data_IF_941912948275
#
_entry.id   IF_941912948275
#
_cell.length_a   1.000
_cell.length_b   1.000
_cell.length_c   1.000
_cell.angle_alpha   90.00
_cell.angle_beta   90.00
_cell.angle_gamma   90.00
#
_symmetry.space_group_name_H-M   'P 1'
#
loop_
_entity.id
_entity.type
_entity.pdbx_description
1 polymer ?
#
# COMPACT_ATOMS: atom_id res chain seq x y z
N UNK A 1 51.25 49.64 44.31
CA UNK A 1 51.67 48.03 44.06
C UNK A 1 49.48 47.59 43.92
N UNK A 2 49.35 46.07 42.75
CA UNK A 2 48.34 45.84 42.46
C UNK A 2 46.82 46.13 43.10
N UNK A 3 46.40 46.44 41.89
CA UNK A 3 44.41 46.52 41.81
C UNK A 3 43.88 46.64 41.12
N UNK A 4 43.04 45.76 40.39
CA UNK A 4 42.28 45.02 39.51
C UNK A 4 40.94 46.08 39.08
N UNK A 5 40.78 46.49 37.85
CA UNK A 5 39.55 47.05 37.90
C UNK A 5 38.86 46.02 36.76
N UNK A 6 37.97 45.30 37.26
CA UNK A 6 37.16 44.53 36.01
C UNK A 6 35.78 45.31 35.74
N UNK A 7 35.48 45.99 34.66
CA UNK A 7 34.70 45.89 34.41
C UNK A 7 32.89 44.91 34.68
N UNK A 8 31.87 46.07 35.06
CA UNK A 8 30.79 46.44 33.73
C UNK A 8 30.03 47.14 34.07
N UNK A 9 29.60 48.36 32.85
CA UNK A 9 28.53 49.11 32.84
C UNK A 9 26.91 48.27 32.96
N UNK A 10 26.32 49.48 33.72
CA UNK A 10 24.80 49.28 33.51
C UNK A 10 23.96 48.56 33.40
N UNK A 11 22.81 48.14 33.88
CA UNK A 11 21.54 47.65 34.21
C UNK A 11 20.70 48.14 33.31
N UNK A 12 20.33 47.99 32.02
CA UNK A 12 18.54 48.42 31.78
C UNK A 12 18.15 47.25 31.42
N UNK A 13 16.41 47.72 31.97
CA UNK A 13 15.30 46.05 31.84
C UNK A 13 14.78 46.69 30.84
N UNK A 14 14.43 45.93 30.12
CA UNK A 14 13.00 46.04 28.83
C UNK A 14 12.47 45.04 28.83
N UNK A 15 11.40 44.00 29.68
CA UNK A 15 10.32 43.50 28.42
C UNK A 15 10.60 42.88 27.71
N UNK A 16 9.97 41.50 27.88
CA UNK A 16 9.19 40.69 26.72
C UNK A 16 9.57 40.68 25.26
N UNK A 17 10.14 39.53 24.96
CA UNK A 17 9.19 38.48 23.90
C UNK A 17 9.69 37.10 23.81
N UNK A 18 8.19 36.81 24.10
CA UNK A 18 8.49 35.52 23.78
C UNK A 18 8.15 35.14 22.02
N UNK A 19 9.13 34.35 21.62
CA UNK A 19 8.66 33.16 20.55
C UNK A 19 9.87 32.75 20.06
N UNK A 20 10.21 31.74 20.85
CA UNK A 20 11.53 30.34 19.81
C UNK A 20 11.07 29.79 18.77
N UNK A 21 11.02 29.91 17.73
CA UNK A 21 10.48 29.14 16.75
C UNK A 21 11.02 27.60 16.46
N UNK A 22 9.64 26.99 16.97
CA UNK A 22 9.73 25.63 16.91
C UNK A 22 9.88 25.02 15.87
N UNK A 23 11.20 23.79 15.58
CA UNK A 23 11.53 23.58 14.63
C UNK A 23 10.44 22.21 13.79
N UNK A 24 9.59 23.19 12.94
CA UNK A 24 8.77 22.82 11.88
C UNK A 24 9.76 21.68 10.74
N UNK A 25 9.79 20.37 11.41
CA UNK A 25 10.52 19.75 10.81
C UNK A 25 9.04 19.61 9.68
N UNK A 26 8.95 19.50 8.92
CA UNK A 26 7.95 19.11 7.37
C UNK A 26 7.78 17.70 7.71
N UNK A 27 7.72 16.65 8.05
CA UNK A 27 7.55 15.43 7.97
C UNK A 27 6.31 15.40 7.21
N UNK A 28 6.01 15.54 5.61
CA UNK A 28 5.09 14.92 5.13
C UNK A 28 5.48 14.08 4.64
N UNK A 29 4.28 13.05 5.69
CA UNK A 29 4.03 11.73 5.59
C UNK A 29 3.34 11.71 4.28
N UNK A 30 3.95 10.93 4.12
CA UNK A 30 3.42 10.67 2.17
C UNK A 30 2.20 9.14 2.24
N UNK A 31 1.19 10.10 2.55
CA UNK A 31 0.49 9.09 2.87
C UNK A 31 0.05 7.82 1.46
N UNK A 32 0.20 6.87 1.66
CA UNK A 32 0.75 6.05 0.47
C UNK A 32 -0.62 6.28 -0.38
N UNK A 33 -0.81 7.15 -1.46
CA UNK A 33 -1.63 7.12 -2.45
C UNK A 33 -2.07 5.51 -3.44
N UNK A 34 -1.71 4.36 -2.45
CA UNK A 34 -1.93 3.32 -3.03
C UNK A 34 -3.10 2.73 -2.55
N UNK A 35 -3.37 2.91 -1.26
CA UNK A 35 -4.82 2.85 -0.22
C UNK A 35 -6.11 3.28 -0.24
N UNK A 36 -6.24 4.48 -1.50
CA UNK A 36 -7.23 5.41 -1.90
C UNK A 36 -8.03 4.31 -3.28
N UNK A 37 -9.27 4.51 -3.29
CA UNK A 37 -9.80 3.58 -4.72
C UNK A 37 -9.29 4.49 -5.80
N UNK A 38 -10.00 3.43 -6.53
CA UNK A 38 -8.91 4.10 -8.20
C UNK A 38 -9.80 5.05 -8.54
N UNK A 39 -9.24 5.67 -9.60
CA UNK A 39 -10.39 7.01 -9.78
C UNK A 39 -10.78 6.57 -11.16
N UNK A 40 -11.83 6.93 -11.69
CA UNK A 40 -12.61 6.96 -13.00
C UNK A 40 -12.18 6.69 -14.39
N UNK A 41 -11.00 7.70 -14.45
CA UNK A 41 -9.57 6.86 -15.80
C UNK A 41 -8.91 5.89 -15.45
N UNK A 42 -8.20 5.92 -14.02
CA UNK A 42 -7.57 4.47 -13.51
C UNK A 42 -8.35 3.30 -13.82
N UNK A 43 -9.61 3.45 -13.43
CA UNK A 43 -10.21 2.04 -13.33
C UNK A 43 -10.67 1.26 -14.63
N UNK A 44 -10.54 2.35 -15.88
CA UNK A 44 -11.16 2.10 -17.05
C UNK A 44 -9.89 1.54 -18.03
N UNK A 45 -8.69 2.29 -17.54
CA UNK A 45 -7.79 1.30 -18.20
C UNK A 45 -7.12 -0.30 -17.28
N UNK A 46 -6.74 0.29 -16.11
CA UNK A 46 -6.68 -0.58 -15.29
C UNK A 46 -7.33 -2.25 -15.48
N UNK A 47 -8.72 -2.03 -15.54
CA UNK A 47 -9.73 -3.24 -15.02
C UNK A 47 -9.84 -3.44 -16.44
N UNK A 48 -10.10 -3.17 -17.51
CA UNK A 48 -9.66 -3.57 -19.06
C UNK A 48 -8.42 -4.13 -19.32
N UNK A 49 -7.36 -3.43 -19.39
CA UNK A 49 -6.44 -4.66 -19.39
C UNK A 49 -6.64 -6.53 -18.60
N UNK A 50 -6.36 -6.24 -16.81
CA UNK A 50 -7.05 -7.27 -16.18
C UNK A 50 -8.30 -8.23 -16.40
N UNK A 51 -9.35 -7.47 -17.30
CA UNK A 51 -10.54 -8.56 -18.48
C UNK A 51 -9.40 -9.23 -19.29
N UNK A 52 -9.17 -8.52 -19.58
CA UNK A 52 -8.10 -9.01 -20.80
C UNK A 52 -7.20 -10.42 -20.38
N UNK A 53 -7.33 -10.23 -19.25
CA UNK A 53 -6.11 -11.44 -18.53
C UNK A 53 -6.72 -12.38 -17.89
N UNK A 54 -8.53 -12.45 -17.90
CA UNK A 54 -9.37 -13.61 -17.14
C UNK A 54 -9.45 -12.97 -16.11
N UNK A 55 -9.67 -11.45 -15.12
CA UNK A 55 -10.02 -11.42 -14.48
C UNK A 55 -11.31 -10.91 -14.63
N UNK A 56 -12.33 -11.00 -13.82
CA UNK A 56 -13.62 -10.63 -13.90
C UNK A 56 -14.15 -9.59 -12.93
N UNK A 57 -14.87 -8.51 -12.78
CA UNK A 57 -15.63 -7.56 -12.04
C UNK A 57 -16.43 -8.63 -11.07
N UNK A 58 -16.46 -8.69 -9.60
CA UNK A 58 -18.00 -9.41 -8.31
C UNK A 58 -18.97 -8.26 -8.78
N UNK A 59 -20.35 -8.88 -9.42
CA UNK A 59 -21.16 -8.56 -8.81
C UNK A 59 -21.60 -8.13 -7.36
N UNK A 60 -22.41 -6.55 -7.53
CA UNK A 60 -22.44 -5.83 -6.50
C UNK A 60 -21.65 -5.67 -5.16
N UNK A 61 -20.17 -6.01 -5.62
CA UNK A 61 -19.08 -5.64 -5.02
C UNK A 61 -17.65 -4.53 -5.76
N UNK A 62 -17.02 -3.87 -4.98
CA UNK A 62 -16.18 -3.30 -6.02
C UNK A 62 -14.99 -3.98 -5.34
N UNK A 63 -14.83 -5.83 -6.36
CA UNK A 63 -13.78 -6.29 -6.11
C UNK A 63 -13.31 -6.86 -7.46
N UNK A 64 -12.47 -7.35 -8.13
CA UNK A 64 -12.07 -8.49 -9.20
C UNK A 64 -11.84 -9.83 -8.65
N UNK A 65 -12.00 -10.72 -9.85
CA UNK A 65 -12.26 -12.03 -9.38
C UNK A 65 -11.58 -13.02 -10.42
N UNK A 66 -11.24 -14.33 -10.08
CA UNK A 66 -10.13 -14.90 -11.14
C UNK A 66 -10.16 -16.15 -10.44
N UNK A 67 -10.35 -17.38 -10.96
CA UNK A 67 -10.39 -18.39 -10.89
C UNK A 67 -8.62 -19.24 -11.43
N UNK A 68 -8.41 -19.62 -11.55
CA UNK A 68 -7.10 -20.57 -11.97
C UNK A 68 -7.56 -22.40 -11.69
N UNK A 69 -7.01 -22.77 -12.60
CA UNK A 69 -7.34 -24.40 -12.55
C UNK A 69 -4.96 -24.40 -12.77
N UNK A 70 -4.34 -25.60 -11.93
CA UNK A 70 -3.25 -26.04 -12.11
C UNK A 70 -3.47 -27.93 -12.27
N UNK A 71 -2.42 -28.69 -12.44
CA UNK A 71 -2.10 -29.49 -12.86
C UNK A 71 -2.54 -30.90 -11.39
N UNK A 72 -1.99 -30.32 -10.43
CA UNK A 72 -2.11 -30.79 -8.90
C UNK A 72 -2.10 -29.60 -8.05
N UNK A 73 -2.38 -30.77 -6.83
CA UNK A 73 -2.98 -29.67 -5.39
C UNK A 73 -1.27 -29.19 -5.11
N UNK A 74 -0.22 -30.28 -5.44
CA UNK A 74 1.28 -29.76 -4.53
C UNK A 74 1.46 -28.37 -5.94
N UNK A 75 1.17 -27.92 -7.22
CA UNK A 75 1.38 -27.32 -7.84
C UNK A 75 0.78 -25.96 -7.37
N UNK A 76 -0.92 -26.08 -7.36
CA UNK A 76 -1.46 -25.37 -7.03
C UNK A 76 -1.25 -24.26 -5.03
N UNK A 77 -0.77 -25.16 -4.33
CA UNK A 77 -0.08 -24.76 -3.02
C UNK A 77 1.20 -23.88 -3.09
N UNK A 78 2.25 -24.54 -4.35
CA UNK A 78 3.05 -24.05 -4.50
C UNK A 78 3.09 -22.35 -5.05
N UNK A 79 1.84 -22.71 -5.88
CA UNK A 79 1.78 -20.72 -6.32
C UNK A 79 1.19 -20.29 -5.23
N UNK A 80 0.28 -21.14 -4.56
CA UNK A 80 -0.35 -20.06 -3.33
C UNK A 80 0.69 -19.89 -2.15
N UNK A 81 1.50 -20.50 -1.57
CA UNK A 81 2.80 -20.27 -0.90
C UNK A 81 3.78 -18.76 -1.73
N UNK A 82 4.08 -18.48 -2.87
CA UNK A 82 4.40 -17.70 -3.51
C UNK A 82 3.77 -16.61 -3.27
N UNK A 83 1.96 -16.50 -3.66
CA UNK A 83 1.33 -15.19 -3.63
C UNK A 83 1.11 -14.63 -2.06
N UNK A 84 1.11 -15.39 -0.91
CA UNK A 84 1.00 -15.49 0.23
C UNK A 84 2.85 -14.81 0.61
N UNK A 85 3.96 -15.19 0.22
CA UNK A 85 4.83 -14.37 0.34
C UNK A 85 5.48 -12.95 0.05
N UNK A 86 4.32 -12.78 -0.96
CA UNK A 86 4.05 -11.46 -1.66
C UNK A 86 2.59 -10.66 -1.18
N UNK A 87 2.09 -11.28 -0.65
CA UNK A 87 1.05 -10.92 0.02
C UNK A 87 1.31 -9.58 1.52
N UNK A 88 2.39 -10.81 2.54
CA UNK A 88 2.74 -10.55 3.28
C UNK A 88 3.59 -8.52 2.94
N UNK A 89 4.48 -9.10 2.07
CA UNK A 89 5.33 -7.96 1.44
C UNK A 89 4.73 -6.51 1.30
N UNK A 90 3.55 -6.58 0.50
CA UNK A 90 2.49 -6.03 0.27
C UNK A 90 1.70 -5.45 1.37
N UNK A 91 1.82 -6.14 2.60
CA UNK A 91 0.44 -5.71 3.39
C UNK A 91 -0.80 -5.80 2.99
N UNK A 92 -0.78 -6.19 2.09
CA UNK A 92 -2.41 -6.65 1.38
C UNK A 92 -2.74 -8.00 0.66
N UNK A 93 -3.73 -8.72 0.92
CA UNK A 93 -3.77 -9.81 1.78
C UNK A 93 -4.92 -10.46 0.31
N UNK A 94 -4.94 -11.67 -0.35
CA UNK A 94 -6.35 -12.25 -1.33
C UNK A 94 -6.96 -12.75 -0.23
N UNK A 95 -8.29 -12.35 -0.96
CA UNK A 95 -9.72 -13.39 -0.50
C UNK A 95 -9.41 -14.09 -1.73
N UNK A 96 -9.43 -15.69 -0.94
CA UNK A 96 -9.66 -16.98 -1.76
C UNK A 96 -9.88 -18.22 -1.10
N UNK A 97 -10.68 -19.02 -1.90
CA UNK A 97 -11.22 -20.31 -1.72
C UNK A 97 -10.02 -21.38 -2.75
N UNK A 98 -9.85 -22.66 -2.32
CA UNK A 98 -8.94 -23.47 -2.56
C UNK A 98 -9.49 -24.55 -2.51
N UNK A 99 -9.44 -25.69 -3.58
CA UNK A 99 -10.52 -26.97 -3.52
C UNK A 99 -9.16 -27.71 -4.66
N UNK A 100 -8.45 -28.91 -3.88
CA UNK A 100 -7.41 -29.42 -5.08
C UNK A 100 -6.92 -28.47 -5.67
N UNK A 101 -6.76 -28.56 -6.98
CA UNK A 101 -6.03 -27.80 -8.25
C UNK A 101 -6.97 -26.72 -8.73
N UNK A 102 -7.55 -26.36 -7.81
CA UNK A 102 -8.38 -25.36 -8.02
C UNK A 102 -7.77 -23.57 -6.95
N UNK A 103 -8.09 -22.73 -7.84
CA UNK A 103 -7.92 -21.58 -6.28
C UNK A 103 -8.43 -20.67 -7.34
N UNK A 104 -9.65 -20.19 -6.61
CA UNK A 104 -10.29 -19.10 -6.57
C UNK A 104 -9.88 -17.89 -6.19
N UNK A 105 -10.33 -16.37 -6.32
CA UNK A 105 -9.19 -15.53 -5.97
C UNK A 105 -10.15 -13.91 -6.28
N UNK A 106 -10.42 -13.31 -5.04
CA UNK A 106 -10.75 -12.11 -5.30
C UNK A 106 -10.02 -11.14 -4.11
N UNK A 107 -9.77 -10.01 -5.05
CA UNK A 107 -9.09 -8.97 -4.69
C UNK A 107 -9.87 -7.74 -4.59
N UNK A 108 -9.91 -7.02 -3.53
CA UNK A 108 -10.43 -5.70 -2.72
C UNK A 108 -9.90 -4.95 -1.75
N UNK A 109 -9.69 -3.66 -1.66
CA UNK A 109 -9.10 -3.33 -0.50
C UNK A 109 -10.06 -2.75 0.54
N UNK A 110 -9.89 -3.36 2.06
CA UNK A 110 -11.02 -3.15 2.75
C UNK A 110 -10.67 -1.82 3.20
N UNK A 111 -9.46 -1.13 3.27
CA UNK A 111 -9.37 0.42 3.87
C UNK A 111 -10.23 0.76 3.43
N UNK A 112 -10.15 1.10 2.48
CA UNK A 112 -11.34 2.16 0.89
C UNK A 112 -12.46 1.33 0.56
N UNK A 113 -12.73 0.38 1.60
CA UNK A 113 -13.97 -0.17 1.12
C UNK A 113 -13.97 -0.88 -1.00
N UNK A 114 -13.20 -0.83 -1.58
CA UNK A 114 -13.52 -0.84 -3.10
C UNK A 114 -11.80 -1.22 -3.27
N UNK A 115 -11.82 -1.48 -4.91
CA UNK A 115 -10.57 -1.76 -5.70
C UNK A 115 -9.67 -0.39 -5.42
N UNK A 116 -8.17 -1.06 -5.06
CA UNK A 116 -7.52 0.14 -5.34
C UNK A 116 -6.07 -0.04 -6.68
N UNK A 117 -4.93 0.54 -5.91
CA UNK A 117 -4.05 0.40 -7.22
C UNK A 117 -2.75 -0.96 -6.20
N UNK A 118 -3.40 -1.22 -4.98
CA UNK A 118 -2.45 -2.88 -4.30
C UNK A 118 -3.09 -4.06 -5.11
N UNK A 119 -5.03 -3.97 -5.45
CA UNK A 119 -5.22 -4.89 -6.17
C UNK A 119 -5.14 -5.04 -7.39
N UNK A 120 -4.68 -4.20 -8.43
CA UNK A 120 -4.06 -3.82 -9.85
C UNK A 120 -2.52 -4.58 -9.42
N UNK A 121 -1.55 -4.13 -8.44
CA UNK A 121 -0.38 -4.56 -8.02
C UNK A 121 -0.60 -6.31 -8.13
N UNK A 122 -1.22 -6.78 -7.02
CA UNK A 122 -1.50 -7.80 -6.67
C UNK A 122 -2.19 -8.70 -7.77
N UNK A 123 -3.01 -8.37 -8.62
CA UNK A 123 -3.76 -9.21 -9.63
C UNK A 123 -2.46 -9.58 -10.60
N UNK A 124 -1.31 -8.50 -11.11
CA UNK A 124 -0.32 -8.64 -11.96
C UNK A 124 0.55 -9.54 -11.65
N UNK A 125 0.88 -9.38 -9.82
CA UNK A 125 1.77 -10.73 -9.66
C UNK A 125 1.04 -11.67 -10.00
N UNK A 126 0.21 -11.95 -9.20
CA UNK A 126 -0.35 -13.62 -9.23
C UNK A 126 -0.41 -13.94 -10.62
N UNK A 127 -0.72 -13.17 -11.71
CA UNK A 127 -1.05 -13.62 -13.15
C UNK A 127 0.51 -14.02 -13.76
N UNK A 128 1.69 -13.00 -12.98
CA UNK A 128 2.99 -13.74 -13.32
C UNK A 128 3.29 -15.09 -12.80
N UNK A 129 3.28 -15.15 -11.03
CA UNK A 129 3.42 -16.29 -11.03
C UNK A 129 3.08 -17.52 -11.49
N UNK A 130 1.55 -17.58 -11.67
CA UNK A 130 0.95 -18.31 -12.40
C UNK A 130 1.52 -18.86 -13.84
N UNK A 131 1.61 -18.12 -14.51
CA UNK A 131 2.10 -18.39 -16.16
C UNK A 131 3.99 -18.90 -15.42
N UNK A 132 4.31 -18.77 -14.64
CA UNK A 132 5.61 -19.53 -13.93
C UNK A 132 5.65 -20.77 -13.69
N UNK A 133 3.95 -21.68 -13.60
CA UNK A 133 4.04 -23.07 -13.11
C UNK A 133 2.96 -23.69 -14.28
#
# INVERSE_FOLDING_TARGET
>A
MSGLMFSLSSRLSRLNNLWVPLLIRNCSSKMSSDSHWLSPADRDQLVMELRSAGWMEVEDRDAIFKELHFKTFNQAFGFMSRVALQAEKMNHHPEWFNVYNKVQITLTTHDCGGLSKRDIKMAKFIDKIALSM
#
